data_IF_506999820719
#
_entry.id   IF_506999820719
#
_cell.length_a   1.000
_cell.length_b   1.000
_cell.length_c   1.000
_cell.angle_alpha   90.00
_cell.angle_beta   90.00
_cell.angle_gamma   90.00
#
_symmetry.space_group_name_H-M   'P 1'
#
loop_
_entity.id
_entity.type
_entity.pdbx_description
1 polymer ?
#
# COMPACT_ATOMS: atom_id res chain seq x y z
N UNK A 1 1.20 -20.21 -7.40
CA UNK A 1 0.60 -18.59 -7.52
C UNK A 1 1.35 -17.70 -7.25
N UNK A 2 1.75 -16.98 -8.25
CA UNK A 2 2.75 -15.60 -7.96
C UNK A 2 2.34 -15.16 -7.02
N UNK A 3 3.35 -14.85 -5.96
CA UNK A 3 3.07 -13.72 -3.89
C UNK A 3 3.49 -12.45 -5.08
N UNK A 4 2.59 -12.18 -5.45
CA UNK A 4 2.04 -10.49 -5.76
C UNK A 4 2.46 -9.56 -4.86
N UNK A 5 3.40 -8.82 -4.24
CA UNK A 5 3.27 -7.89 -3.13
C UNK A 5 2.07 -6.88 -3.16
N UNK A 6 1.16 -6.85 -2.47
CA UNK A 6 0.23 -6.01 -2.37
C UNK A 6 -0.04 -5.34 -0.95
N UNK A 7 -0.75 -4.46 -1.21
CA UNK A 7 -0.76 -3.54 -0.15
C UNK A 7 -2.78 -2.98 -0.36
N UNK A 8 -3.64 -3.83 1.01
CA UNK A 8 -4.56 -3.88 1.23
C UNK A 8 -5.24 -2.44 1.78
N UNK A 9 -6.38 -1.59 1.55
CA UNK A 9 -6.52 -0.43 2.05
C UNK A 9 -7.83 0.04 2.48
N UNK A 10 -8.50 0.46 3.14
CA UNK A 10 -10.12 0.83 2.90
C UNK A 10 -10.33 2.74 2.30
N UNK A 11 -11.32 2.33 1.45
CA UNK A 11 -11.77 3.59 0.72
C UNK A 11 -12.90 3.28 0.53
N UNK A 12 -13.94 4.80 0.80
CA UNK A 12 -15.17 4.65 -0.18
C UNK A 12 -15.08 4.84 -1.30
N UNK A 13 -15.71 4.35 -2.24
CA UNK A 13 -15.98 4.57 -3.99
C UNK A 13 -16.96 6.67 -3.98
N UNK A 14 -17.16 7.06 -2.89
CA UNK A 14 -17.41 7.92 -2.92
C UNK A 14 -16.21 9.43 -2.64
N UNK A 15 -15.26 8.54 -1.76
CA UNK A 15 -14.07 9.98 -1.77
C UNK A 15 -13.99 10.66 -2.76
N UNK A 16 -13.26 11.28 -2.99
CA UNK A 16 -12.20 11.72 -4.17
C UNK A 16 -11.79 10.95 -4.72
N UNK A 17 -10.49 10.50 -4.10
CA UNK A 17 -9.55 10.00 -4.02
C UNK A 17 -9.87 8.05 -4.81
N UNK A 18 -11.50 7.86 -4.26
CA UNK A 18 -11.81 6.18 -4.32
C UNK A 18 -12.33 6.43 -5.89
N UNK A 19 -13.00 7.67 -6.56
CA UNK A 19 -13.42 7.76 -7.75
C UNK A 19 -12.10 7.54 -8.35
N UNK A 20 -11.32 8.69 -8.16
CA UNK A 20 -10.15 9.07 -9.02
C UNK A 20 -9.04 7.66 -9.33
N UNK A 21 -9.33 6.38 -8.67
CA UNK A 21 -8.40 5.59 -8.41
C UNK A 21 -9.42 4.13 -9.16
N UNK A 22 -10.66 4.77 -9.33
CA UNK A 22 -11.70 4.04 -10.04
C UNK A 22 -11.57 4.44 -11.63
N UNK A 23 -11.09 5.49 -11.49
CA UNK A 23 -11.22 5.81 -12.97
C UNK A 23 -9.90 5.80 -13.72
N UNK A 24 -8.73 5.73 -12.62
CA UNK A 24 -7.22 5.64 -13.51
C UNK A 24 -7.25 4.57 -12.38
N UNK A 25 -6.30 3.25 -12.36
CA UNK A 25 -6.03 2.03 -11.77
C UNK A 25 -4.90 2.06 -11.90
N UNK A 26 -3.87 3.27 -12.19
CA UNK A 26 -2.44 3.33 -12.19
C UNK A 26 -2.40 3.95 -11.25
N UNK A 27 -2.21 3.84 -9.56
CA UNK A 27 -1.58 4.85 -8.54
C UNK A 27 -0.46 4.78 -8.05
N UNK A 28 -0.32 5.95 -7.53
CA UNK A 28 0.90 6.14 -6.71
C UNK A 28 0.73 6.05 -4.98
N UNK A 29 1.78 5.56 -3.96
CA UNK A 29 1.56 6.00 -3.04
C UNK A 29 2.71 6.46 -1.88
N UNK A 30 2.49 6.50 -0.54
CA UNK A 30 4.05 5.90 0.14
C UNK A 30 3.83 5.79 1.29
N UNK A 31 4.24 5.27 2.71
CA UNK A 31 4.20 4.45 3.74
C UNK A 31 5.30 5.10 4.04
N UNK A 32 5.22 5.74 5.48
CA UNK A 32 6.29 6.32 6.45
C UNK A 32 6.47 6.40 7.80
N UNK A 33 7.53 5.76 8.19
CA UNK A 33 7.38 6.36 9.60
C UNK A 33 7.67 7.10 10.30
N UNK A 34 6.66 7.73 11.18
CA UNK A 34 6.46 9.06 11.21
C UNK A 34 7.66 9.11 12.63
N UNK A 35 8.90 10.39 11.79
CA UNK A 35 9.94 10.20 13.30
C UNK A 35 10.54 11.60 12.45
N UNK A 36 11.23 12.49 13.41
CA UNK A 36 11.62 13.77 13.41
C UNK A 36 13.08 13.63 13.32
N UNK A 37 13.56 12.11 13.49
CA UNK A 37 14.94 12.04 13.60
C UNK A 37 15.37 11.44 12.14
N UNK A 38 16.18 12.12 11.50
CA UNK A 38 16.50 12.07 10.08
C UNK A 38 17.50 10.67 9.73
N UNK A 39 17.88 9.93 11.01
CA UNK A 39 18.88 8.65 11.03
C UNK A 39 17.86 7.73 11.16
N UNK A 40 16.23 7.91 11.45
CA UNK A 40 15.85 7.21 11.56
C UNK A 40 14.97 6.92 10.68
N UNK A 41 15.07 7.80 9.19
CA UNK A 41 13.80 7.91 8.42
C UNK A 41 13.70 6.62 7.85
N UNK A 42 12.77 6.04 7.27
CA UNK A 42 12.28 4.82 7.14
C UNK A 42 10.65 5.26 6.02
N UNK A 43 10.78 4.18 4.69
CA UNK A 43 9.46 4.23 4.26
C UNK A 43 9.63 3.31 3.09
N UNK A 44 8.64 3.58 2.29
CA UNK A 44 8.30 3.15 0.78
C UNK A 44 7.15 3.96 0.33
N UNK A 45 7.75 3.84 -1.22
CA UNK A 45 7.09 4.56 -2.51
C UNK A 45 6.61 4.10 -3.40
N UNK A 46 5.69 3.81 -3.93
CA UNK A 46 5.42 2.77 -4.70
C UNK A 46 4.32 3.11 -5.71
N UNK A 47 4.68 2.57 -7.07
CA UNK A 47 3.20 2.28 -7.70
C UNK A 47 2.59 1.25 -8.36
N UNK A 48 1.40 1.00 -8.05
CA UNK A 48 0.59 -0.11 -8.53
C UNK A 48 -0.99 -0.05 -8.95
N UNK A 49 -1.10 -0.91 -9.50
CA UNK A 49 -2.66 -1.37 -9.81
C UNK A 49 -3.92 -1.48 -8.76
N UNK A 50 -4.25 -0.70 -8.75
CA UNK A 50 -5.73 -0.78 -7.62
C UNK A 50 -6.80 -1.61 -8.43
N UNK A 51 -7.18 -2.38 -7.54
CA UNK A 51 -8.51 -3.06 -7.81
C UNK A 51 -9.16 -3.62 -6.83
N UNK A 52 -10.51 -4.26 -6.43
CA UNK A 52 -11.05 -4.94 -5.90
C UNK A 52 -10.26 -5.57 -4.79
N UNK A 53 -11.20 -5.97 -3.69
CA UNK A 53 -9.83 -7.09 -2.63
C UNK A 53 -10.47 -7.86 -2.67
N UNK A 54 -9.88 -9.29 -3.19
CA UNK A 54 -10.15 -10.90 -2.94
C UNK A 54 -11.05 -11.06 -1.34
N UNK A 55 -11.09 -12.70 -1.49
CA UNK A 55 -11.87 -13.18 0.20
C UNK A 55 -10.17 -13.06 0.78
N UNK A 56 -9.45 -13.55 0.41
CA UNK A 56 -8.21 -13.41 1.04
C UNK A 56 -7.66 -12.31 1.86
N UNK A 57 -7.67 -11.30 1.01
CA UNK A 57 -6.81 -10.10 1.17
C UNK A 57 -7.94 -9.43 2.14
N UNK A 58 -9.73 -9.32 1.94
CA UNK A 58 -10.06 -9.26 3.07
C UNK A 58 -9.96 -9.54 4.38
N UNK A 59 -9.86 -10.81 4.45
CA UNK A 59 -9.35 -11.65 5.54
C UNK A 59 -8.34 -11.53 6.56
N UNK A 60 -7.10 -11.33 5.64
CA UNK A 60 -6.08 -10.78 5.71
C UNK A 60 -6.24 -9.53 7.00
N UNK A 61 -6.72 -8.31 6.16
CA UNK A 61 -6.95 -7.24 6.39
C UNK A 61 -7.80 -7.24 8.06
N UNK A 62 -8.99 -7.49 7.73
CA UNK A 62 -10.10 -7.79 9.01
C UNK A 62 -9.43 -8.25 10.48
N UNK A 63 -8.43 -9.66 9.87
CA UNK A 63 -7.62 -10.33 11.17
C UNK A 63 -6.57 -9.09 11.84
N UNK A 64 -5.59 -8.19 11.02
CA UNK A 64 -5.05 -6.91 11.26
C UNK A 64 -5.66 -6.35 11.61
N UNK A 65 -7.15 -5.99 11.40
CA UNK A 65 -7.68 -5.21 12.41
C UNK A 65 -9.09 -4.67 12.71
N UNK A 66 -9.65 -5.98 13.80
CA UNK A 66 -10.68 -6.21 13.89
C UNK A 66 -11.57 -5.32 14.78
N UNK A 67 -11.08 -3.93 14.45
CA UNK A 67 -11.83 -3.15 15.11
C UNK A 67 -12.47 -2.34 14.10
N UNK A 68 -11.86 -2.87 12.55
CA UNK A 68 -12.78 -2.77 11.06
C UNK A 68 -13.71 -3.79 11.01
N UNK A 69 -14.05 -4.47 11.78
CA UNK A 69 -15.67 -5.40 11.37
C UNK A 69 -16.67 -4.43 11.20
N UNK A 70 -17.17 -3.45 12.34
CA UNK A 70 -17.88 -2.68 12.64
C UNK A 70 -17.87 -1.91 11.89
N UNK A 71 -17.35 -1.25 11.17
CA UNK A 71 -17.07 -0.25 10.11
C UNK A 71 -17.67 -0.75 8.49
N UNK A 72 -17.96 -2.36 8.68
CA UNK A 72 -18.27 -2.74 7.11
C UNK A 72 -17.17 -1.80 6.07
N UNK A 73 -15.77 -1.51 6.13
CA UNK A 73 -15.47 -0.69 5.03
C UNK A 73 -15.51 -1.72 3.55
N UNK A 74 -15.48 -0.74 2.88
CA UNK A 74 -14.59 -1.36 1.13
C UNK A 74 -13.13 -0.97 1.24
N UNK A 75 -13.00 -2.46 0.90
CA UNK A 75 -11.79 -3.00 0.70
C UNK A 75 -10.79 -2.80 -0.55
N UNK A 76 -9.55 -2.52 -0.77
CA UNK A 76 -9.10 -2.86 -2.64
C UNK A 76 -7.83 -2.68 -2.02
N UNK A 77 -7.46 -3.41 -3.36
CA UNK A 77 -5.52 -4.17 -3.11
C UNK A 77 -5.09 -3.34 -4.33
N UNK A 78 -4.11 -2.77 -3.80
CA UNK A 78 -3.48 -2.59 -4.60
C UNK A 78 -1.73 -2.81 -5.27
N UNK A 79 -1.93 -4.14 -5.92
CA UNK A 79 -1.11 -4.81 -6.64
C UNK A 79 0.29 -3.71 -6.92
N UNK A 80 1.23 -4.13 -6.02
CA UNK A 80 2.71 -3.19 -6.28
C UNK A 80 3.58 -3.69 -8.11
N UNK A 81 3.27 -2.60 -8.78
CA UNK A 81 4.08 -2.80 -9.70
C UNK A 81 5.83 -2.40 -9.66
N UNK A 82 6.21 -0.98 -8.74
CA UNK A 82 7.60 -0.69 -8.47
C UNK A 82 7.53 -0.62 -6.94
N UNK A 83 8.22 -0.26 -6.46
CA UNK A 83 8.35 -0.03 -4.78
C UNK A 83 10.10 0.50 -4.60
N UNK A 84 9.93 1.71 -4.45
CA UNK A 84 11.27 2.53 -3.42
C UNK A 84 11.72 2.03 -2.10
N UNK A 85 12.30 1.68 -1.44
CA UNK A 85 12.06 1.25 -0.05
C UNK A 85 13.37 2.24 0.61
N UNK A 86 13.17 3.48 1.07
CA UNK A 86 14.41 4.15 2.04
C UNK A 86 14.76 3.91 3.19
N UNK A 87 15.22 3.77 4.07
CA UNK A 87 16.25 3.51 5.45
C UNK A 87 17.05 4.24 5.84
N UNK A 88 17.20 4.99 6.27
CA UNK A 88 18.45 5.88 6.98
C UNK A 88 19.42 5.00 7.66
N UNK A 89 18.99 3.63 8.61
CA UNK A 89 19.48 2.87 9.28
C UNK A 89 20.31 2.40 8.63
N UNK A 90 20.43 2.15 7.58
CA UNK A 90 21.38 1.19 6.74
C UNK A 90 22.52 2.16 5.91
N UNK A 91 22.64 3.70 6.61
CA UNK A 91 23.70 4.47 5.77
C UNK A 91 22.79 5.93 4.85
N UNK A 92 23.33 6.77 5.05
CA UNK A 92 22.58 8.12 4.65
C UNK A 92 22.26 8.09 2.81
N UNK A 93 21.05 8.05 2.94
CA UNK A 93 20.59 8.17 1.23
C UNK A 93 20.44 6.21 0.46
N UNK A 94 20.63 5.11 1.52
CA UNK A 94 20.76 4.28 0.87
C UNK A 94 19.34 3.89 0.56
N UNK A 95 19.04 3.53 -0.61
CA UNK A 95 17.88 2.75 -1.22
C UNK A 95 17.83 2.00 -1.99
N UNK A 96 16.36 1.33 -2.04
CA UNK A 96 16.93 -0.07 -2.28
C UNK A 96 15.06 -0.31 -3.53
N UNK A 97 15.28 -0.68 -4.57
CA UNK A 97 14.44 -0.31 -5.91
C UNK A 97 14.10 -1.96 -6.36
N UNK A 98 12.12 -2.20 -6.48
CA UNK A 98 11.68 -3.37 -6.73
C UNK A 98 10.83 -3.42 -7.67
N UNK A 99 10.64 -4.25 -8.39
CA UNK A 99 10.13 -4.42 -9.69
C UNK A 99 9.00 -5.80 -9.58
N UNK A 100 7.98 -5.31 -9.87
CA UNK A 100 7.17 -6.50 -9.98
C UNK A 100 7.71 -7.21 -11.48
N UNK A 101 7.76 -8.92 -11.14
CA UNK A 101 7.75 -9.41 -12.12
C UNK A 101 6.99 -9.33 -13.43
N UNK A 102 7.23 -9.17 -14.82
CA UNK A 102 6.25 -9.45 -16.27
C UNK A 102 5.37 -10.38 -16.14
#
# INVERSE_FOLDING_TARGET
MEQNATFVIATDEKTRHGREALENTHVAGSVALETKLVGKIQGVQFTGRFRAANEAEKKAYLKRFPYAIAMNPHLWSIEITYLKFTDNTLGFGKKLEFFASN
#
